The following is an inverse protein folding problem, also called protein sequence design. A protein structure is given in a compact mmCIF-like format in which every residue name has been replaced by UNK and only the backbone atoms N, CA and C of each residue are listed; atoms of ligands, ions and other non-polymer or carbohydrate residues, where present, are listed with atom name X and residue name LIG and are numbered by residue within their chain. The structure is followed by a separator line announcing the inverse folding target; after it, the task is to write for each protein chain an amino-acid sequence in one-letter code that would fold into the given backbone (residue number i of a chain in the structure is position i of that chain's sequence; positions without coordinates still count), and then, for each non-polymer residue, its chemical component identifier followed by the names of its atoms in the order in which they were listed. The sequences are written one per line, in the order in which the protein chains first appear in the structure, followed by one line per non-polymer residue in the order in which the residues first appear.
data_IF_689166987977
#
_entry.id   IF_689166987977
#
_cell.length_a   1.000
_cell.length_b   1.000
_cell.length_c   1.000
_cell.angle_alpha   90.00
_cell.angle_beta   90.00
_cell.angle_gamma   90.00
#
_symmetry.space_group_name_H-M   'P 1'
#
loop_
_entity.id
_entity.type
_entity.pdbx_description
1 polymer ?
#
# COMPACT_ATOMS: atom_id res chain seq x y z
N UNK A 1 -34.30 11.99 -23.83
CA UNK A 1 -33.13 12.36 -22.32
C UNK A 1 -34.29 11.68 -21.58
N UNK A 2 -33.84 11.27 -20.53
CA UNK A 2 -34.26 10.87 -18.69
C UNK A 2 -33.42 12.02 -18.03
N UNK A 3 -34.32 13.15 -17.87
CA UNK A 3 -33.78 13.83 -17.24
C UNK A 3 -34.05 13.36 -15.52
N UNK A 4 -34.98 12.21 -15.28
CA UNK A 4 -34.73 11.71 -13.71
C UNK A 4 -33.74 11.43 -13.31
N UNK A 5 -32.68 10.97 -14.16
CA UNK A 5 -31.42 10.68 -13.24
C UNK A 5 -30.42 11.54 -13.08
N UNK A 6 -30.32 13.10 -13.54
CA UNK A 6 -29.42 13.69 -13.49
C UNK A 6 -28.95 14.16 -11.68
N UNK A 7 -30.35 13.56 -11.16
CA UNK A 7 -29.49 13.91 -9.68
C UNK A 7 -28.71 12.74 -9.40
N UNK A 8 -28.53 11.17 -10.40
CA UNK A 8 -27.63 10.42 -9.71
C UNK A 8 -26.03 10.72 -10.28
N UNK A 9 -26.54 10.99 -11.37
CA UNK A 9 -25.02 11.89 -12.31
C UNK A 9 -24.21 12.87 -11.17
N UNK A 10 -25.28 14.06 -10.57
CA UNK A 10 -24.67 15.07 -9.87
C UNK A 10 -23.98 13.93 -8.46
N UNK A 11 -24.82 13.22 -7.79
CA UNK A 11 -24.06 12.50 -6.52
C UNK A 11 -23.33 12.25 -6.55
N UNK A 12 -23.27 10.99 -8.08
CA UNK A 12 -22.08 9.91 -8.05
C UNK A 12 -20.56 11.12 -8.54
N UNK A 13 -21.16 12.17 -9.51
CA UNK A 13 -20.24 13.23 -9.80
C UNK A 13 -19.34 13.83 -8.74
N UNK A 14 -20.36 14.56 -7.42
CA UNK A 14 -19.61 14.92 -6.59
C UNK A 14 -18.35 13.61 -5.33
N UNK A 15 -19.09 12.80 -5.71
CA UNK A 15 -18.19 11.87 -4.86
C UNK A 15 -16.89 11.17 -6.31
N UNK A 16 -17.16 11.33 -7.11
CA UNK A 16 -16.08 11.07 -7.78
C UNK A 16 -14.97 11.75 -7.68
N UNK A 17 -15.52 13.60 -7.78
CA UNK A 17 -14.51 14.73 -7.16
C UNK A 17 -14.15 14.69 -5.58
N UNK A 18 -14.72 14.58 -5.36
CA UNK A 18 -14.20 14.26 -3.81
C UNK A 18 -12.83 13.19 -3.29
N UNK A 19 -13.48 11.57 -4.08
CA UNK A 19 -12.63 10.71 -4.28
C UNK A 19 -11.28 11.06 -5.15
N UNK A 20 -11.69 12.25 -6.12
CA UNK A 20 -10.39 12.60 -6.98
C UNK A 20 -9.34 13.76 -6.37
N UNK A 21 -10.20 14.28 -5.49
CA UNK A 21 -9.39 15.64 -4.53
C UNK A 21 -8.88 15.28 -3.20
N UNK A 22 -8.75 13.61 -2.57
CA UNK A 22 -8.18 12.84 -1.70
C UNK A 22 -7.27 11.77 -2.12
N UNK A 23 -7.94 11.78 -3.44
CA UNK A 23 -6.49 10.48 -4.00
C UNK A 23 -5.23 10.93 -4.73
N UNK A 24 -5.87 12.79 -4.85
CA UNK A 24 -4.50 13.42 -5.90
C UNK A 24 -3.29 13.86 -4.83
N UNK A 25 -3.81 14.10 -3.58
CA UNK A 25 -2.65 14.35 -3.26
C UNK A 25 -1.42 13.65 -2.77
N UNK A 26 -1.83 12.14 -2.90
CA UNK A 26 -0.92 10.87 -3.03
C UNK A 26 -1.77 9.93 -4.01
N UNK A 27 -1.04 10.61 -5.46
CA UNK A 27 -1.80 9.27 -6.22
C UNK A 27 -0.77 7.94 -6.55
N UNK A 28 -1.73 7.07 -5.87
CA UNK A 28 -1.18 5.43 -6.21
C UNK A 28 -1.91 5.07 -7.11
N UNK A 29 -1.56 3.69 -7.48
CA UNK A 29 -1.71 3.00 -8.70
C UNK A 29 -3.44 2.42 -8.42
N UNK A 30 -3.46 2.34 -6.98
CA UNK A 30 -5.14 1.92 -6.56
C UNK A 30 -5.86 2.92 -6.85
N UNK A 31 -5.48 3.55 -5.90
CA UNK A 31 -6.28 4.88 -6.10
C UNK A 31 -6.43 5.77 -7.47
N UNK A 32 -5.79 5.44 -8.02
CA UNK A 32 -6.10 5.82 -9.62
C UNK A 32 -7.29 4.76 -10.64
N UNK A 33 -6.78 3.78 -10.19
CA UNK A 33 -7.65 2.52 -10.98
C UNK A 33 -9.46 2.75 -10.03
N UNK A 34 -9.43 2.91 -8.92
CA UNK A 34 -10.33 3.55 -8.35
C UNK A 34 -11.34 4.68 -8.98
N UNK A 35 -10.65 5.67 -9.35
CA UNK A 35 -11.35 6.69 -9.70
C UNK A 35 -11.32 6.24 -11.20
N UNK A 36 -10.43 5.71 -11.77
CA UNK A 36 -11.59 5.03 -13.17
C UNK A 36 -12.82 4.16 -13.07
N UNK A 37 -12.89 3.55 -11.91
CA UNK A 37 -13.94 2.86 -11.70
C UNK A 37 -15.54 4.01 -11.39
N UNK A 38 -14.94 5.34 -10.97
CA UNK A 38 -16.19 5.97 -10.43
C UNK A 38 -16.35 6.88 -11.60
N UNK A 39 -15.52 7.14 -12.30
CA UNK A 39 -15.60 7.73 -13.55
C UNK A 39 -16.58 6.91 -14.81
N UNK A 40 -16.36 5.60 -14.81
CA UNK A 40 -17.34 4.66 -15.13
C UNK A 40 -18.58 4.45 -14.73
N UNK A 41 -18.50 4.45 -13.57
CA UNK A 41 -20.29 4.81 -12.99
C UNK A 41 -20.69 5.90 -13.35
N UNK A 42 -20.18 7.06 -13.45
CA UNK A 42 -20.35 8.67 -13.93
C UNK A 42 -20.59 8.16 -15.41
N UNK A 43 -20.06 7.69 -16.06
CA UNK A 43 -20.12 7.63 -17.73
C UNK A 43 -21.57 6.41 -17.58
N UNK A 44 -21.70 5.72 -16.74
CA UNK A 44 -23.05 4.78 -16.40
C UNK A 44 -24.45 5.34 -16.73
N UNK A 45 -24.50 6.51 -15.91
CA UNK A 45 -25.52 6.85 -15.35
C UNK A 45 -25.61 8.21 -16.69
N UNK A 46 -24.53 8.63 -17.25
CA UNK A 46 -24.80 9.57 -18.28
C UNK A 46 -25.27 8.85 -19.43
N UNK A 47 -24.64 7.75 -19.80
CA UNK A 47 -24.99 6.87 -20.93
C UNK A 47 -26.69 6.62 -20.75
N UNK A 48 -27.55 5.81 -19.68
CA UNK A 48 -28.76 6.04 -19.22
C UNK A 48 -29.67 7.27 -19.56
N UNK A 49 -29.29 8.30 -19.08
CA UNK A 49 -30.06 9.09 -19.88
C UNK A 49 -30.33 9.34 -20.92
N UNK A 50 -29.75 8.83 -22.03
CA UNK A 50 -29.89 8.92 -23.56
C UNK A 50 -30.60 7.68 -24.10
N UNK A 51 -30.51 6.38 -23.04
CA UNK A 51 -30.78 5.08 -23.54
C UNK A 51 -32.57 4.77 -24.05
N UNK A 52 -33.46 6.15 -23.48
CA UNK A 52 -34.94 6.73 -24.19
C UNK A 52 -35.10 6.75 -25.83
N UNK A 53 -33.48 7.28 -26.63
CA UNK A 53 -33.43 7.68 -27.54
C UNK A 53 -33.80 6.39 -28.41
N UNK A 54 -34.32 7.21 -29.82
CA UNK A 54 -35.01 5.61 -30.89
C UNK A 54 -33.71 5.21 -31.29
N UNK A 55 -33.66 4.36 -32.00
CA UNK A 55 -32.86 3.44 -33.35
C UNK A 55 -31.68 3.15 -32.27
N UNK A 56 -30.58 3.04 -32.98
CA UNK A 56 -29.05 3.23 -32.94
C UNK A 56 -28.35 3.98 -32.04
N UNK A 57 -28.93 5.05 -31.39
CA UNK A 57 -28.70 5.77 -30.73
C UNK A 57 -28.75 5.41 -29.11
N UNK A 58 -29.95 4.76 -28.67
CA UNK A 58 -30.65 4.08 -27.63
C UNK A 58 -30.01 2.84 -27.22
N UNK A 59 -29.68 1.94 -28.62
CA UNK A 59 -28.98 0.97 -28.49
C UNK A 59 -27.73 1.24 -27.84
N UNK A 60 -26.41 1.93 -28.41
CA UNK A 60 -25.38 2.27 -27.83
C UNK A 60 -25.09 2.46 -26.88
N UNK A 61 -26.36 3.49 -26.18
CA UNK A 61 -26.42 4.17 -24.58
C UNK A 61 -26.48 3.14 -23.73
N UNK A 62 -27.63 2.25 -23.62
CA UNK A 62 -27.62 0.75 -23.34
C UNK A 62 -26.41 -0.35 -23.31
N UNK A 63 -25.87 -0.07 -24.31
CA UNK A 63 -24.42 -1.04 -24.50
C UNK A 63 -23.39 0.04 -23.37
N UNK A 64 -22.59 0.92 -23.75
CA UNK A 64 -22.36 2.10 -23.33
C UNK A 64 -23.01 1.49 -21.54
N UNK A 65 -23.89 2.26 -20.54
CA UNK A 65 -24.27 1.99 -19.44
C UNK A 65 -24.06 0.90 -18.82
N UNK A 66 -24.57 -0.32 -19.47
CA UNK A 66 -24.37 -1.96 -19.01
C UNK A 66 -22.63 -1.87 -19.32
N UNK A 67 -21.95 -1.90 -20.25
CA UNK A 67 -20.65 -2.20 -20.27
C UNK A 67 -19.59 -1.34 -19.47
N UNK A 68 -20.41 -0.17 -19.25
CA UNK A 68 -18.95 1.06 -18.32
C UNK A 68 -19.33 0.34 -16.76
N UNK A 69 -20.76 0.14 -16.15
CA UNK A 69 -20.99 -0.81 -14.80
C UNK A 69 -20.46 -1.66 -14.25
N UNK A 70 -20.12 -2.94 -15.85
CA UNK A 70 -19.79 -4.10 -15.31
C UNK A 70 -17.60 -3.90 -15.62
N UNK A 71 -17.19 -2.83 -16.22
CA UNK A 71 -15.74 -2.58 -16.25
C UNK A 71 -15.52 -1.80 -14.83
N UNK A 72 -16.36 -1.08 -14.22
CA UNK A 72 -16.47 -0.71 -13.14
C UNK A 72 -16.22 -1.45 -12.02
N UNK A 73 -16.95 -2.60 -11.83
CA UNK A 73 -17.27 -3.75 -10.29
C UNK A 73 -15.90 -4.34 -11.13
N UNK A 74 -15.09 -4.79 -12.48
CA UNK A 74 -13.66 -5.47 -12.67
C UNK A 74 -12.71 -4.88 -12.69
N UNK A 75 -12.66 -3.35 -12.12
CA UNK A 75 -11.47 -2.99 -11.97
C UNK A 75 -11.66 -2.41 -10.45
N UNK A 76 -12.48 -2.14 -9.47
CA UNK A 76 -12.73 -2.18 -8.32
C UNK A 76 -12.00 -3.87 -7.77
N UNK A 77 -12.04 -4.74 -8.61
CA UNK A 77 -12.23 -5.92 -8.26
C UNK A 77 -10.18 -6.31 -8.47
N UNK A 78 -10.20 -5.82 -9.73
CA UNK A 78 -8.72 -6.06 -10.34
C UNK A 78 -7.51 -5.17 -9.10
N UNK A 79 -7.92 -3.73 -8.84
CA UNK A 79 -7.17 -2.80 -7.92
C UNK A 79 -6.71 -3.82 -6.63
N UNK A 80 -7.89 -4.26 -6.05
CA UNK A 80 -7.77 -5.36 -4.92
C UNK A 80 -6.79 -6.80 -5.19
N UNK A 81 -5.98 -6.53 -6.26
CA UNK A 81 -5.18 -8.35 -6.46
C UNK A 81 -3.82 -8.03 -5.80
N UNK A 82 -2.93 -8.20 -5.16
CA UNK A 82 -1.49 -8.29 -4.50
C UNK A 82 -0.58 -8.16 -6.00
N UNK A 83 -1.27 -8.90 -6.90
CA UNK A 83 -0.06 -8.76 -8.34
C UNK A 83 -0.66 -8.08 -9.56
N UNK A 84 -0.92 -7.42 -9.01
CA UNK A 84 -1.93 -6.26 -10.34
C UNK A 84 -0.28 -6.01 -11.10
N UNK A 85 1.05 -6.03 -10.93
CA UNK A 85 1.73 -5.06 -11.73
C UNK A 85 2.48 -6.96 -12.55
N UNK A 86 2.19 -7.53 -12.46
CA UNK A 86 2.29 -9.15 -13.26
C UNK A 86 1.44 -8.72 -14.52
N UNK A 87 2.37 -8.95 -15.44
CA UNK A 87 1.41 -9.34 -17.09
C UNK A 87 0.69 -10.48 -17.69
N UNK A 88 0.29 -11.37 -16.18
CA UNK A 88 -0.46 -12.32 -16.46
C UNK A 88 -2.02 -11.78 -15.45
N UNK A 89 -1.46 -11.06 -14.66
CA UNK A 89 -2.54 -9.99 -13.90
C UNK A 89 -3.04 -8.92 -14.57
N UNK A 90 -2.50 -8.42 -15.83
CA UNK A 90 -3.13 -7.61 -16.56
C UNK A 90 -4.05 -8.28 -17.88
N UNK A 91 -3.40 -9.60 -18.23
CA UNK A 91 -3.98 -10.24 -19.52
C UNK A 91 -5.66 -11.12 -18.65
N UNK A 92 -5.54 -11.07 -17.22
CA UNK A 92 -6.95 -11.55 -16.71
C UNK A 92 -7.84 -10.40 -16.80
N UNK A 93 -7.33 -8.99 -16.33
CA UNK A 93 -8.43 -7.92 -16.74
C UNK A 93 -8.75 -8.28 -18.09
N UNK A 94 -8.12 -7.82 -19.26
CA UNK A 94 -8.48 -7.75 -20.40
C UNK A 94 -9.34 -9.16 -20.86
N UNK A 95 -9.30 -10.11 -20.00
CA UNK A 95 -10.23 -11.35 -20.78
C UNK A 95 -11.49 -11.26 -19.94
N UNK A 96 -11.37 -10.84 -18.59
CA UNK A 96 -12.58 -10.78 -17.80
C UNK A 96 -13.60 -9.19 -18.48
N UNK A 97 -12.91 -8.47 -18.77
CA UNK A 97 -13.40 -7.01 -19.37
C UNK A 97 -13.78 -7.01 -21.16
N UNK A 98 -13.02 -8.06 -21.73
CA UNK A 98 -13.60 -8.54 -23.12
C UNK A 98 -14.95 -9.58 -22.78
N UNK A 99 -14.75 -10.09 -22.17
CA UNK A 99 -15.71 -11.70 -22.06
C UNK A 99 -16.81 -11.11 -21.65
N UNK A 100 -17.32 -10.24 -20.57
CA UNK A 100 -18.37 -9.46 -20.26
C UNK A 100 -18.35 -8.75 -21.40
N UNK A 101 -17.93 -7.98 -22.25
CA UNK A 101 -18.73 -6.87 -23.18
C UNK A 101 -19.04 -7.67 -24.00
N UNK A 102 -18.56 -8.39 -24.53
CA UNK A 102 -19.09 -9.87 -25.80
C UNK A 102 -20.50 -10.23 -25.38
N UNK A 103 -20.47 -10.85 -23.68
CA UNK A 103 -21.85 -10.89 -22.88
C UNK A 103 -22.91 -10.16 -23.73
N UNK A 104 -22.54 -9.21 -22.57
CA UNK A 104 -23.64 -7.74 -23.40
C UNK A 104 -23.99 -7.53 -24.13
N UNK A 105 -23.05 -7.22 -25.44
CA UNK A 105 -23.31 -7.14 -26.69
C UNK A 105 -23.85 -8.45 -27.52
N UNK A 106 -23.55 -9.64 -27.31
CA UNK A 106 -24.55 -10.77 -28.04
C UNK A 106 -25.86 -10.23 -27.00
N UNK A 107 -26.43 -10.46 -26.07
CA UNK A 107 -27.16 -10.21 -25.17
C UNK A 107 -28.24 -9.12 -25.55
N UNK A 108 -27.78 -7.74 -26.28
CA UNK A 108 -27.98 -6.65 -26.10
C UNK A 108 -29.03 -6.73 -27.99
N UNK A 109 -27.70 -6.88 -28.55
CA UNK A 109 -28.61 -6.96 -30.12
C UNK A 109 -29.29 -8.19 -30.81
N UNK A 110 -29.67 -9.41 -29.07
CA UNK A 110 -30.43 -10.15 -29.70
C UNK A 110 -29.58 -11.24 -31.23
N UNK A 111 -28.17 -11.26 -30.21
CA UNK A 111 -27.02 -12.46 -31.14
C UNK A 111 -27.49 -13.55 -30.82
N UNK A 112 -27.23 -14.45 -32.19
CA UNK A 112 -27.85 -15.92 -32.32
C UNK A 112 -27.79 -17.31 -30.81
N UNK A 113 -28.71 -18.18 -30.54
CA UNK A 113 -28.20 -18.61 -29.10
C UNK A 113 -26.95 -19.05 -29.04
N UNK A 114 -26.29 -19.60 -30.01
CA UNK A 114 -24.90 -20.47 -30.09
C UNK A 114 -24.02 -19.23 -29.81
N UNK A 115 -23.89 -17.98 -30.40
CA UNK A 115 -23.13 -16.75 -29.56
C UNK A 115 -23.27 -16.23 -28.04
N UNK A 116 -24.65 -16.46 -27.81
CA UNK A 116 -24.03 -16.68 -26.31
C UNK A 116 -23.88 -17.65 -25.22
N UNK A 117 -24.06 -19.01 -26.05
CA UNK A 117 -23.65 -19.48 -25.27
C UNK A 117 -22.43 -19.64 -25.39
N UNK A 118 -21.51 -19.81 -26.35
CA UNK A 118 -19.96 -19.42 -26.50
C UNK A 118 -19.74 -18.27 -25.57
N UNK A 119 -20.45 -17.27 -25.18
CA UNK A 119 -19.84 -15.98 -24.63
C UNK A 119 -20.12 -16.68 -22.92
N UNK A 120 -21.05 -17.15 -22.71
CA UNK A 120 -21.70 -17.82 -21.17
C UNK A 120 -20.07 -18.56 -20.71
N UNK A 121 -20.32 -19.67 -22.05
CA UNK A 121 -18.83 -20.83 -21.17
C UNK A 121 -17.54 -19.76 -21.39
N UNK A 122 -17.26 -18.80 -22.21
CA UNK A 122 -15.69 -18.15 -21.91
C UNK A 122 -15.98 -16.93 -20.67
N UNK A 123 -16.82 -16.70 -20.53
CA UNK A 123 -17.19 -15.86 -19.15
C UNK A 123 -17.14 -16.62 -18.25
N UNK A 124 -17.72 -17.81 -18.14
CA UNK A 124 -17.66 -18.58 -16.71
C UNK A 124 -16.07 -20.04 -16.65
N UNK A 125 -15.80 -20.28 -17.76
CA UNK A 125 -14.45 -20.86 -17.79
C UNK A 125 -13.06 -19.69 -17.85
N UNK A 126 -13.30 -18.79 -18.91
CA UNK A 126 -12.20 -17.92 -18.74
C UNK A 126 -11.28 -17.91 -17.18
N UNK A 127 -11.80 -17.41 -16.12
CA UNK A 127 -10.73 -17.19 -15.06
C UNK A 127 -10.18 -18.60 -14.69
N UNK A 128 -10.65 -19.72 -14.75
CA UNK A 128 -10.07 -21.16 -14.46
C UNK A 128 -8.90 -21.35 -15.38
N UNK A 129 -9.21 -21.34 -16.76
CA UNK A 129 -8.55 -21.57 -18.05
C UNK A 129 -6.98 -20.68 -17.70
N UNK A 130 -6.92 -19.42 -17.26
CA UNK A 130 -6.30 -18.32 -16.84
C UNK A 130 -5.53 -19.12 -15.60
N UNK A 131 -6.57 -18.83 -14.14
CA UNK A 131 -6.02 -20.05 -13.11
C UNK A 131 -4.82 -21.21 -13.54
N UNK A 132 -5.49 -21.95 -14.03
CA UNK A 132 -4.52 -23.20 -15.12
C UNK A 132 -3.04 -22.94 -15.38
N UNK A 133 -2.87 -21.58 -16.81
CA UNK A 133 -1.88 -21.58 -17.16
C UNK A 133 -1.13 -20.29 -15.82
N UNK A 134 -1.67 -19.80 -15.65
CA UNK A 134 -0.55 -18.93 -14.15
C UNK A 134 -0.26 -20.18 -12.99
N UNK A 135 -0.05 -21.19 -12.70
CA UNK A 135 -0.19 -21.75 -11.44
C UNK A 135 1.02 -21.53 -10.48
N UNK A 136 1.75 -20.89 -10.55
CA UNK A 136 2.81 -20.65 -9.36
C UNK A 136 2.78 -19.68 -9.00
N UNK A 137 1.91 -18.21 -8.75
CA UNK A 137 2.36 -17.10 -8.13
C UNK A 137 1.18 -16.53 -7.58
N UNK A 138 0.14 -17.22 -7.67
CA UNK A 138 -1.14 -16.17 -6.66
C UNK A 138 -1.43 -17.06 -5.48
N UNK A 139 -1.79 -15.82 -4.51
CA UNK A 139 -2.95 -16.55 -3.35
C UNK A 139 -3.84 -17.63 -3.86
N UNK A 140 -3.57 -18.97 -3.31
CA UNK A 140 -4.54 -20.15 -3.96
C UNK A 140 -6.16 -19.71 -3.59
N UNK A 141 -6.41 -19.36 -2.55
CA UNK A 141 -7.89 -19.24 -1.91
C UNK A 141 -8.28 -18.23 -2.53
N UNK A 142 -7.82 -16.81 -3.03
CA UNK A 142 -8.50 -15.49 -3.83
C UNK A 142 -8.62 -16.25 -4.96
N UNK A 143 -7.97 -17.04 -5.68
CA UNK A 143 -7.81 -17.57 -7.03
C UNK A 143 -9.18 -19.09 -7.37
N UNK A 144 -9.34 -19.41 -6.50
CA UNK A 144 -10.11 -20.65 -6.78
C UNK A 144 -11.80 -20.02 -6.19
N UNK A 145 -11.42 -18.68 -5.05
CA UNK A 145 -13.02 -18.14 -4.87
C UNK A 145 -13.52 -17.73 -6.74
N UNK A 146 -12.46 -17.11 -7.55
CA UNK A 146 -12.94 -16.20 -8.58
C UNK A 146 -13.12 -17.35 -9.49
N UNK A 147 -12.74 -18.45 -9.67
CA UNK A 147 -12.94 -19.46 -10.27
C UNK A 147 -14.61 -20.03 -10.20
N UNK A 148 -14.46 -20.25 -8.81
CA UNK A 148 -15.96 -21.47 -8.60
C UNK A 148 -16.79 -19.87 -8.47
N UNK A 149 -16.91 -18.37 -8.45
CA UNK A 149 -17.79 -17.35 -8.68
C UNK A 149 -18.24 -17.61 -10.44
N UNK A 150 -17.31 -17.32 -10.63
CA UNK A 150 -17.46 -16.92 -12.41
C UNK A 150 -17.91 -18.72 -13.32
N UNK A 151 -17.58 -19.63 -12.46
CA UNK A 151 -17.96 -21.06 -13.10
C UNK A 151 -19.53 -21.04 -12.47
N UNK A 152 -19.85 -20.91 -11.66
CA UNK A 152 -21.21 -20.82 -10.81
C UNK A 152 -21.81 -19.88 -11.89
N UNK A 153 -21.42 -18.74 -12.30
CA UNK A 153 -21.81 -17.56 -13.21
C UNK A 153 -22.15 -18.57 -14.69
N UNK A 154 -21.44 -18.81 -15.85
CA UNK A 154 -21.21 -19.59 -16.21
C UNK A 154 -22.53 -20.33 -16.59
N UNK A 155 -22.58 -21.45 -15.07
CA UNK A 155 -23.78 -22.41 -15.27
C UNK A 155 -25.37 -21.70 -15.24
N UNK A 156 -24.93 -20.99 -14.59
CA UNK A 156 -26.54 -19.62 -14.37
C UNK A 156 -26.84 -19.25 -15.56
N UNK A 157 -25.82 -18.88 -16.33
CA UNK A 157 -26.50 -17.67 -17.93
C UNK A 157 -26.72 -19.09 -18.84
N UNK A 158 -26.06 -20.30 -18.59
CA UNK A 158 -26.34 -21.38 -19.15
C UNK A 158 -28.07 -21.96 -19.11
N UNK A 159 -28.31 -21.81 -18.04
CA UNK A 159 -29.39 -22.29 -17.61
C UNK A 159 -30.57 -21.36 -17.64
N UNK A 160 -30.18 -19.92 -17.52
CA UNK A 160 -31.18 -18.86 -18.18
C UNK A 160 -31.60 -18.67 -19.39
N UNK A 161 -30.33 -18.92 -20.55
CA UNK A 161 -30.79 -19.10 -21.30
C UNK A 161 -32.05 -20.00 -22.45
N UNK A 162 -31.81 -20.97 -21.68
CA UNK A 162 -33.03 -22.04 -21.90
C UNK A 162 -34.50 -21.92 -21.57
N UNK A 163 -34.85 -20.61 -20.69
CA UNK A 163 -35.95 -19.81 -20.37
C UNK A 163 -36.67 -18.61 -21.25
N UNK A 164 -38.24 -19.11 -21.61
CA UNK A 164 -38.65 -18.02 -22.20
C UNK A 164 -38.75 -16.85 -21.38
N UNK A 165 -39.09 -15.02 -22.00
CA UNK A 165 -39.30 -14.40 -21.43
C UNK A 165 -38.62 -13.45 -20.43
N UNK A 166 -38.37 -13.36 -19.60
CA UNK A 166 -37.40 -12.15 -19.02
C UNK A 166 -35.68 -13.00 -19.05
N UNK A 167 -35.86 -13.64 -19.62
CA UNK A 167 -34.21 -14.67 -19.60
C UNK A 167 -32.94 -13.31 -19.85
N UNK A 168 -33.30 -12.20 -20.64
CA UNK A 168 -32.19 -11.12 -20.59
C UNK A 168 -31.78 -10.52 -19.35
N UNK A 169 -32.98 -9.72 -19.06
CA UNK A 169 -32.67 -9.11 -17.63
C UNK A 169 -31.95 -10.21 -16.95
N UNK A 170 -32.36 -11.34 -16.40
CA UNK A 170 -32.19 -11.88 -15.36
C UNK A 170 -30.89 -12.27 -15.72
N UNK A 171 -30.41 -12.70 -16.30
CA UNK A 171 -28.51 -13.01 -17.43
C UNK A 171 -27.37 -11.70 -16.81
N UNK A 172 -28.08 -10.55 -17.10
CA UNK A 172 -27.49 -9.34 -17.08
C UNK A 172 -27.56 -8.97 -15.41
N UNK A 173 -28.09 -9.01 -14.80
CA UNK A 173 -28.42 -9.11 -13.22
C UNK A 173 -27.38 -10.29 -12.38
N UNK A 174 -27.55 -11.42 -13.74
CA UNK A 174 -26.54 -12.79 -12.65
C UNK A 174 -25.39 -12.00 -13.05
N UNK A 175 -25.16 -11.38 -14.03
CA UNK A 175 -23.87 -10.97 -14.44
C UNK A 175 -22.84 -9.69 -13.21
N UNK A 176 -24.10 -8.83 -12.94
CA UNK A 176 -23.84 -7.26 -11.88
C UNK A 176 -23.21 -8.48 -10.66
N UNK A 177 -24.45 -9.48 -10.31
CA UNK A 177 -24.46 -9.96 -9.16
C UNK A 177 -23.04 -10.33 -8.81
N UNK A 178 -22.51 -11.38 -9.58
CA UNK A 178 -21.27 -11.78 -9.50
C UNK A 178 -19.71 -11.14 -9.37
N UNK A 179 -20.24 -10.10 -10.16
CA UNK A 179 -18.82 -8.89 -10.49
C UNK A 179 -18.56 -7.74 -9.60
N UNK A 180 -19.79 -7.66 -8.78
CA UNK A 180 -20.11 -6.94 -7.21
C UNK A 180 -19.48 -7.98 -6.36
N UNK A 181 -20.21 -9.13 -6.01
CA UNK A 181 -19.51 -10.45 -4.97
C UNK A 181 -18.35 -10.36 -5.07
N UNK A 182 -18.01 -10.29 -6.09
CA UNK A 182 -16.76 -10.56 -6.24
C UNK A 182 -16.09 -9.46 -5.78
N UNK A 183 -16.23 -8.24 -6.06
CA UNK A 183 -15.31 -7.22 -5.69
C UNK A 183 -15.24 -7.23 -3.68
N UNK A 184 -16.48 -7.53 -2.86
CA UNK A 184 -16.71 -8.41 -1.65
C UNK A 184 -15.63 -8.74 -0.98
N UNK A 185 -15.65 -9.93 -2.17
CA UNK A 185 -14.53 -11.07 -1.95
C UNK A 185 -13.04 -10.81 -1.93
N UNK A 186 -12.82 -9.88 -2.76
CA UNK A 186 -11.15 -9.11 -2.74
C UNK A 186 -11.15 -8.69 -1.85
N UNK A 187 -11.90 -7.14 -1.73
CA UNK A 187 -11.82 -6.41 -0.27
C UNK A 187 -11.44 -6.70 0.80
N UNK A 188 -12.37 -7.94 1.11
CA UNK A 188 -12.28 -9.01 2.71
C UNK A 188 -10.90 -9.57 1.89
N UNK A 189 -10.52 -10.02 1.14
CA UNK A 189 -9.12 -11.08 1.26
C UNK A 189 -8.01 -10.13 1.61
N UNK A 190 -8.10 -8.78 0.77
CA UNK A 190 -7.24 -7.75 0.87
C UNK A 190 -6.68 -7.06 2.14
N UNK A 191 -8.37 -6.30 2.81
CA UNK A 191 -8.26 -5.54 3.70
C UNK A 191 -8.62 -6.34 5.43
N UNK A 192 -8.29 -7.20 5.49
CA UNK A 192 -8.09 -8.34 6.51
C UNK A 192 -8.22 -8.05 7.88
N UNK A 193 -7.03 -6.26 8.24
CA UNK A 193 -7.28 -5.79 9.35
C UNK A 193 -8.58 -5.05 9.09
N UNK A 194 -9.03 -4.86 10.31
CA UNK A 194 -10.82 -4.33 10.02
C UNK A 194 -10.38 -3.18 10.88
N UNK A 195 -10.31 -2.26 9.29
CA UNK A 195 -10.52 -0.49 9.75
C UNK A 195 -11.59 -0.52 9.13
N UNK A 196 -12.41 0.63 9.65
CA UNK A 196 -13.37 1.38 9.62
C UNK A 196 -13.93 1.40 8.18
N UNK A 197 -13.08 2.32 7.08
CA UNK A 197 -13.22 1.89 5.80
C UNK A 197 -13.39 0.81 5.07
N UNK A 198 -12.44 0.13 5.26
CA UNK A 198 -12.87 -1.55 4.98
C UNK A 198 -14.31 -2.29 5.48
N UNK A 199 -14.21 -2.14 6.32
CA UNK A 199 -15.76 -2.97 7.09
C UNK A 199 -16.87 -2.10 6.07
N UNK A 200 -16.85 -0.85 5.97
CA UNK A 200 -18.07 -0.42 5.34
C UNK A 200 -17.90 -0.89 3.54
N UNK A 201 -16.80 -0.72 3.06
CA UNK A 201 -16.56 -0.64 1.70
C UNK A 201 -17.18 -2.08 1.24
N UNK A 202 -16.68 -3.09 1.98
CA UNK A 202 -17.18 -4.37 2.19
C UNK A 202 -18.94 -4.72 2.41
N UNK A 203 -19.69 -3.72 3.33
CA UNK A 203 -20.78 -3.86 3.28
C UNK A 203 -21.84 -3.50 2.58
N UNK A 204 -20.94 -2.20 2.00
CA UNK A 204 -21.21 -1.71 0.61
C UNK A 204 -21.62 -2.60 -0.57
N UNK A 205 -20.29 -2.92 -0.59
CA UNK A 205 -20.10 -3.83 -2.02
C UNK A 205 -21.07 -5.42 -1.87
N UNK A 206 -21.12 -5.71 -0.58
CA UNK A 206 -22.08 -7.02 -0.45
C UNK A 206 -23.72 -6.29 -0.81
N UNK A 207 -23.94 -5.62 -0.16
CA UNK A 207 -25.44 -4.94 -0.25
C UNK A 207 -25.95 -4.25 -1.43
N UNK A 208 -24.57 -3.71 -2.61
CA UNK A 208 -24.53 -4.06 -4.23
C UNK A 208 -25.03 -4.77 -4.91
N UNK A 209 -24.25 -5.54 -4.88
CA UNK A 209 -24.57 -7.06 -5.30
C UNK A 209 -25.98 -7.55 -4.86
N UNK A 210 -26.58 -7.36 -3.81
CA UNK A 210 -27.88 -7.69 -3.47
C UNK A 210 -28.75 -7.13 -4.15
N UNK A 211 -28.67 -5.98 -4.49
CA UNK A 211 -29.37 -5.31 -5.66
C UNK A 211 -29.83 -5.75 -6.61
N UNK A 212 -29.08 -6.33 -7.41
CA UNK A 212 -29.13 -7.01 -8.78
C UNK A 212 -29.88 -8.69 -8.55
N UNK A 213 -30.40 -8.81 -7.07
CA UNK A 213 -31.09 -10.13 -7.11
C UNK A 213 -31.98 -9.60 -6.02
N UNK A 214 -32.60 -8.93 -5.50
CA UNK A 214 -33.95 -8.25 -4.79
C UNK A 214 -34.51 -7.35 -6.03
N UNK A 215 -34.04 -6.79 -7.17
CA UNK A 215 -34.60 -6.01 -7.86
C UNK A 215 -35.46 -6.92 -8.84
N UNK A 216 -35.62 -7.66 -9.12
CA UNK A 216 -36.02 -8.78 -10.37
C UNK A 216 -37.29 -9.32 -10.07
N UNK A 217 -36.53 -10.18 -8.38
CA UNK A 217 -37.16 -10.15 -7.72
C UNK A 217 -38.70 -9.72 -7.14
N UNK A 218 -38.90 -8.31 -6.89
CA UNK A 218 -39.07 -7.62 -6.38
C UNK A 218 -40.29 -7.11 -7.58
N UNK A 219 -39.88 -7.30 -8.70
CA UNK A 219 -40.63 -6.78 -10.27
C UNK A 219 -41.40 -8.34 -10.08
N UNK A 220 -41.11 -9.41 -9.77
CA UNK A 220 -41.54 -10.65 -10.23
C UNK A 220 -43.06 -10.79 -9.10
N UNK A 221 -42.67 -10.78 -7.64
CA UNK A 221 -43.31 -10.90 -6.61
C UNK A 221 -44.12 -10.02 -6.08
N UNK A 222 -43.78 -8.66 -6.20
CA UNK A 222 -44.29 -7.31 -5.61
C UNK A 222 -44.26 -6.38 -6.22
N UNK A 223 -44.95 -6.52 -7.86
CA UNK A 223 -44.84 -5.16 -8.77
C UNK A 223 -45.41 -4.41 -8.49
N UNK A 224 -46.59 -4.09 -7.18
CA UNK A 224 -47.29 -3.29 -6.76
C UNK A 224 -46.42 -2.03 -5.65
N UNK A 225 -45.18 -2.80 -5.00
CA UNK A 225 -44.63 -2.02 -3.94
C UNK A 225 -43.49 -1.19 -5.25
N UNK A 226 -43.84 0.08 -5.30
CA UNK A 226 -42.86 1.42 -5.98
C UNK A 226 -41.74 1.87 -5.17
N UNK A 227 -40.27 1.10 -5.57
CA UNK A 227 -39.35 1.54 -4.36
C UNK A 227 -38.55 3.00 -5.58
N UNK A 228 -38.13 4.29 -5.09
CA UNK A 228 -37.62 4.97 -5.56
C UNK A 228 -36.23 4.44 -6.36
N UNK A 229 -35.67 5.34 -7.31
CA UNK A 229 -34.23 5.01 -7.67
C UNK A 229 -33.06 5.29 -6.37
N UNK A 230 -33.42 5.79 -5.96
CA UNK A 230 -32.23 6.89 -4.68
C UNK A 230 -31.94 5.48 -4.10
N UNK A 231 -33.04 4.55 -3.35
CA UNK A 231 -32.67 3.53 -2.22
C UNK A 231 -32.28 2.46 -3.30
N UNK A 232 -32.05 1.93 -4.56
CA UNK A 232 -31.40 1.20 -5.47
C UNK A 232 -30.22 1.58 -5.24
N UNK A 233 -29.90 3.47 -5.45
CA UNK A 233 -27.93 4.09 -5.74
C UNK A 233 -27.69 3.65 -3.76
N UNK A 234 -28.24 3.70 -3.22
CA UNK A 234 -27.38 3.59 -1.48
C UNK A 234 -26.45 2.97 -1.74
N UNK A 235 -26.40 1.75 -1.68
CA UNK A 235 -24.87 1.01 -1.46
C UNK A 235 -24.03 1.10 -2.59
N UNK A 236 -24.34 2.37 -3.56
CA UNK A 236 -22.93 2.64 -4.67
C UNK A 236 -22.36 3.98 -3.65
N UNK A 237 -23.43 4.28 -2.56
CA UNK A 237 -22.74 5.92 -1.86
C UNK A 237 -22.32 5.60 -0.81
N UNK A 238 -22.64 4.17 -0.33
CA UNK A 238 -22.06 3.75 0.88
C UNK A 238 -20.57 3.20 0.51
N UNK A 239 -20.19 2.47 -0.75
CA UNK A 239 -19.27 2.16 -1.09
C UNK A 239 -18.36 3.23 -1.64
N UNK A 240 -18.67 4.34 -2.04
CA UNK A 240 -18.08 5.04 -1.95
C UNK A 240 -17.32 5.81 -0.83
N UNK A 241 -18.13 5.93 0.45
CA UNK A 241 -17.96 6.55 1.19
C UNK A 241 -16.92 5.50 1.67
N UNK A 242 -17.28 4.87 1.95
CA UNK A 242 -15.92 3.15 2.69
C UNK A 242 -14.69 3.77 1.85
N UNK A 243 -14.35 3.94 0.13
CA UNK A 243 -13.21 3.89 0.05
C UNK A 243 -12.30 4.82 0.10
N UNK A 244 -13.71 6.45 0.49
CA UNK A 244 -12.81 7.48 0.36
C UNK A 244 -12.69 7.56 2.55
N UNK A 245 -12.64 6.87 2.61
CA UNK A 245 -12.43 6.40 4.36
C UNK A 245 -11.40 5.34 4.28
N UNK A 246 -11.06 4.52 3.90
CA UNK A 246 -9.98 3.71 3.41
C UNK A 246 -8.53 4.47 2.66
N UNK A 247 -8.83 5.32 1.59
CA UNK A 247 -7.47 6.36 1.70
C UNK A 247 -7.50 6.99 2.87
N UNK A 248 -8.32 8.00 3.36
CA UNK A 248 -8.07 8.99 4.52
C UNK A 248 -7.42 8.19 5.88
N UNK A 249 -7.81 6.86 5.62
CA UNK A 249 -7.13 6.07 6.81
C UNK A 249 -5.42 5.72 6.52
N UNK A 250 -5.14 4.78 5.22
CA UNK A 250 -3.93 4.92 4.89
C UNK A 250 -3.29 6.35 4.68
N UNK A 251 -3.94 7.34 4.51
CA UNK A 251 -2.79 8.95 4.37
C UNK A 251 -2.83 8.60 6.15
N UNK A 252 -3.73 8.91 6.49
CA UNK A 252 -2.76 9.09 8.20
C UNK A 252 -2.35 8.00 9.10
N UNK A 253 -2.09 6.57 8.82
CA UNK A 253 -0.72 5.77 8.86
C UNK A 253 0.11 6.53 8.13
N UNK A 254 0.30 6.43 6.57
CA UNK A 254 1.65 7.07 6.16
C UNK A 254 1.62 7.86 6.93
N UNK A 255 0.88 8.86 7.04
CA UNK A 255 1.81 10.61 7.90
C UNK A 255 2.03 10.20 8.94
N UNK A 256 1.97 9.69 9.87
CA UNK A 256 2.02 9.13 11.53
C UNK A 256 3.45 8.17 11.32
N UNK A 257 3.71 7.48 10.66
CA UNK A 257 4.87 6.32 10.11
C UNK A 257 6.10 7.37 9.57
N UNK A 258 5.63 8.90 8.94
CA UNK A 258 6.95 9.77 8.50
C UNK A 258 6.80 10.89 9.91
N UNK A 259 5.74 11.08 10.45
CA UNK A 259 6.11 12.45 11.87
C UNK A 259 6.64 11.59 12.85
N UNK A 260 7.05 9.95 12.86
CA UNK A 260 7.66 9.41 14.25
C UNK A 260 8.40 8.59 13.37
N UNK A 261 9.17 8.13 12.40
CA UNK A 261 10.00 7.40 11.68
C UNK A 261 11.26 8.60 11.00
N UNK A 262 12.41 8.35 10.78
CA UNK A 262 13.73 9.16 10.26
C UNK A 262 12.99 8.31 8.71
N UNK A 263 13.15 9.01 7.93
CA UNK A 263 13.17 8.99 6.33
C UNK A 263 13.86 8.19 5.34
N UNK A 264 15.23 8.40 6.16
CA UNK A 264 16.49 7.78 5.32
C UNK A 264 16.73 6.42 6.09
N UNK A 265 16.71 6.18 7.64
CA UNK A 265 17.27 5.20 7.82
C UNK A 265 15.62 4.18 8.37
N UNK A 266 15.01 4.72 8.29
CA UNK A 266 13.51 3.72 9.09
C UNK A 266 13.08 3.60 10.31
N UNK A 267 14.21 4.01 11.46
CA UNK A 267 14.28 4.01 12.64
C UNK A 267 13.11 5.26 13.15
N UNK A 268 12.70 4.79 14.25
CA UNK A 268 12.25 5.60 15.37
C UNK A 268 13.24 6.78 14.95
N UNK A 269 12.03 7.84 15.53
CA UNK A 269 12.78 9.59 15.32
C UNK A 269 12.65 10.13 16.74
N UNK A 270 13.14 11.02 16.58
CA UNK A 270 13.47 11.94 18.18
C UNK A 270 12.06 11.95 19.01
N UNK A 271 11.40 12.11 18.30
CA UNK A 271 9.62 12.08 18.92
C UNK A 271 9.33 10.77 19.73
N UNK A 272 9.20 9.53 18.08
CA UNK A 272 9.02 8.60 18.82
C UNK A 272 9.97 7.78 20.08
N UNK A 273 11.89 8.22 19.91
CA UNK A 273 11.88 7.59 20.93
C UNK A 273 11.55 8.45 22.46
N UNK A 274 11.57 10.14 22.21
CA UNK A 274 10.64 10.16 23.72
C UNK A 274 9.60 9.89 23.95
N UNK A 275 8.77 9.06 23.07
CA UNK A 275 7.66 8.26 23.65
C UNK A 275 7.97 7.24 23.94
N UNK A 276 9.08 6.78 23.33
CA UNK A 276 9.22 5.47 24.17
C UNK A 276 10.11 5.09 25.32
N UNK A 277 10.70 5.80 25.35
CA UNK A 277 11.51 6.36 26.91
C UNK A 277 10.52 7.05 27.66
N UNK A 278 9.70 7.46 27.91
CA UNK A 278 8.55 7.85 28.79
C UNK A 278 7.51 6.59 29.19
N UNK A 279 7.27 6.05 28.15
CA UNK A 279 6.63 4.39 28.56
C UNK A 279 7.26 3.45 28.85
N UNK A 280 8.92 3.63 29.25
CA UNK A 280 9.43 2.26 29.25
C UNK A 280 10.14 2.74 30.85
N UNK A 281 10.36 4.47 31.32
CA UNK A 281 10.74 4.71 32.49
C UNK A 281 9.01 4.49 33.53
N UNK A 282 8.24 5.17 33.47
CA UNK A 282 6.86 4.47 33.52
C UNK A 282 6.54 3.20 34.20
N UNK A 283 7.11 2.33 32.96
CA UNK A 283 6.69 0.83 33.27
C UNK A 283 7.72 0.66 34.73
N UNK A 284 9.11 0.88 34.02
CA UNK A 284 10.07 0.73 35.12
C UNK A 284 9.93 1.16 36.53
N UNK A 285 9.14 2.08 36.59
CA UNK A 285 9.00 2.61 37.89
C UNK A 285 7.68 2.21 38.44
N UNK A 286 6.80 1.40 38.15
CA UNK A 286 5.63 0.46 37.87
C UNK A 286 5.86 -0.80 38.90
N UNK A 287 7.09 -1.46 38.11
CA UNK A 287 7.15 -2.67 38.20
C UNK A 287 8.63 -2.77 38.91
N UNK A 288 9.12 -1.72 39.12
CA UNK A 288 10.58 -1.68 40.33
C UNK A 288 12.06 -2.18 39.42
N UNK A 289 11.59 -2.72 37.65
CA UNK A 289 12.34 -2.85 37.21
C UNK A 289 13.61 -2.04 36.97
N UNK A 290 14.75 -2.10 36.01
CA UNK A 290 15.85 -0.87 35.77
C UNK A 290 15.31 -0.82 34.10
N UNK A 291 15.71 0.05 33.49
CA UNK A 291 15.84 0.45 32.12
C UNK A 291 17.33 1.17 32.04
N UNK A 292 17.51 1.36 31.05
CA UNK A 292 19.17 1.88 30.39
C UNK A 292 18.78 2.38 29.24
N UNK A 293 19.75 3.74 28.80
CA UNK A 293 19.40 4.61 27.32
C UNK A 293 20.96 4.34 27.23
N UNK A 294 21.32 4.29 26.04
CA UNK A 294 22.76 4.26 25.39
C UNK A 294 22.26 5.70 24.29
N UNK A 295 23.53 6.79 24.53
CA UNK A 295 23.66 7.62 23.38
C UNK A 295 24.71 7.32 22.46
N UNK A 296 25.01 7.18 21.11
CA UNK A 296 25.79 6.87 20.25
C UNK A 296 25.74 7.99 19.69
N UNK A 297 27.26 8.38 19.34
CA UNK A 297 27.48 9.17 17.97
C UNK A 297 28.40 8.79 17.02
N UNK A 298 28.52 8.85 15.62
CA UNK A 298 28.91 8.16 14.71
C UNK A 298 30.51 9.17 14.54
N UNK A 299 31.76 8.41 14.85
CA UNK A 299 33.06 8.98 14.73
C UNK A 299 33.84 9.49 13.48
N UNK A 300 33.64 10.90 13.10
CA UNK A 300 34.14 11.10 12.18
C UNK A 300 33.28 10.98 10.98
N UNK A 301 31.88 10.88 11.28
CA UNK A 301 31.08 11.41 9.71
C UNK A 301 30.48 12.24 9.51
N UNK A 302 31.19 12.86 9.54
CA UNK A 302 31.09 14.59 8.89
C UNK A 302 32.18 14.47 7.63
N UNK A 303 34.03 13.92 8.25
CA UNK A 303 34.73 13.40 7.65
C UNK A 303 34.50 12.53 6.04
N UNK A 304 33.64 11.95 6.24
CA UNK A 304 32.99 10.78 5.19
C UNK A 304 32.24 11.40 4.43
N UNK A 305 31.44 12.56 4.91
CA UNK A 305 30.76 13.43 4.06
C UNK A 305 31.40 14.46 3.02
N UNK A 306 32.53 14.67 3.78
CA UNK A 306 33.62 15.63 3.06
C UNK A 306 34.41 15.32 2.26
N UNK A 307 34.70 13.52 2.37
CA UNK A 307 35.78 13.01 1.84
C UNK A 307 35.35 12.38 0.17
N UNK A 308 34.17 11.56 0.86
CA UNK A 308 33.28 10.70 0.35
C UNK A 308 32.00 11.34 -1.07
N UNK A 309 31.41 12.12 -0.48
CA UNK A 309 30.25 12.74 -0.66
C UNK A 309 28.77 12.37 0.34
N UNK A 310 27.73 13.22 0.61
CA UNK A 310 26.38 12.69 1.09
C UNK A 310 25.94 11.58 0.50
N UNK A 311 25.97 11.31 0.03
CA UNK A 311 25.60 10.24 -0.83
C UNK A 311 26.38 8.91 0.10
N UNK A 312 27.52 8.28 0.08
CA UNK A 312 27.78 7.64 0.87
C UNK A 312 27.75 7.89 2.16
N UNK A 313 27.83 8.67 2.75
CA UNK A 313 27.53 9.11 4.33
C UNK A 313 25.86 8.64 4.25
N UNK A 314 24.57 9.13 3.69
CA UNK A 314 23.95 8.64 3.68
C UNK A 314 23.24 6.68 3.69
N UNK A 315 24.05 6.32 2.97
CA UNK A 315 24.31 4.57 2.57
C UNK A 315 25.35 4.33 3.81
N UNK A 316 26.04 5.17 4.48
CA UNK A 316 26.54 4.25 6.04
C UNK A 316 25.38 4.47 7.21
N UNK A 317 24.91 5.57 7.31
CA UNK A 317 23.57 5.86 7.69
C UNK A 317 22.44 4.92 8.11
N UNK A 318 22.39 4.19 7.16
CA UNK A 318 21.51 3.08 6.50
C UNK A 318 21.94 2.01 6.74
N UNK A 319 23.44 1.81 6.82
CA UNK A 319 24.06 0.46 6.94
C UNK A 319 24.19 0.77 8.93
N UNK A 320 24.41 1.79 9.47
CA UNK A 320 24.56 1.63 10.84
C UNK A 320 23.34 1.11 11.24
N UNK A 321 22.07 1.75 11.20
CA UNK A 321 21.11 1.83 11.08
C UNK A 321 20.45 0.24 11.30
N UNK A 322 20.76 -0.60 9.91
CA UNK A 322 20.59 -1.87 9.76
C UNK A 322 21.65 -3.05 10.69
N UNK A 323 22.17 -2.74 11.31
CA UNK A 323 23.33 -3.31 11.83
C UNK A 323 22.56 -3.31 13.74
N UNK A 324 22.78 -2.04 13.85
CA UNK A 324 22.02 -1.37 15.24
C UNK A 324 20.62 -2.17 15.55
N UNK A 325 19.68 -2.26 14.67
CA UNK A 325 18.42 -3.07 14.79
C UNK A 325 18.20 -4.34 14.59
N UNK A 326 19.41 -5.17 13.80
CA UNK A 326 19.52 -6.55 13.91
C UNK A 326 20.19 -6.76 14.93
N UNK A 327 20.85 -5.85 15.82
CA UNK A 327 21.60 -6.71 17.31
C UNK A 327 20.87 -6.60 18.60
N UNK A 328 19.89 -5.56 18.55
CA UNK A 328 18.81 -5.45 19.68
C UNK A 328 17.79 -6.72 19.78
N UNK A 329 17.59 -6.72 21.19
CA UNK A 329 16.00 -7.48 21.30
C UNK A 329 14.89 -6.80 20.81
N UNK A 330 13.94 -7.51 20.14
CA UNK A 330 12.62 -6.93 20.01
C UNK A 330 11.86 -6.23 21.43
N UNK A 331 12.44 -6.10 22.39
CA UNK A 331 11.93 -5.16 23.08
C UNK A 331 12.50 -3.80 23.38
N UNK A 332 13.41 -4.12 22.77
CA UNK A 332 14.54 -2.63 22.73
C UNK A 332 14.32 -1.66 21.44
N UNK A 333 14.32 -0.27 21.86
CA UNK A 333 14.12 0.37 20.37
C UNK A 333 16.06 1.17 20.65
N UNK A 334 15.89 1.07 18.46
CA UNK A 334 16.75 1.81 18.18
C UNK A 334 15.64 2.61 17.60
N UNK A 335 16.64 4.49 17.52
CA UNK A 335 16.44 5.38 17.22
C UNK A 335 17.30 6.38 16.31
N UNK A 336 17.19 7.10 15.43
CA UNK A 336 17.87 8.12 14.84
C UNK A 336 17.35 9.42 15.71
N UNK A 337 18.14 9.87 16.54
CA UNK A 337 17.82 11.75 17.61
C UNK A 337 18.47 12.18 16.70
N UNK A 338 19.44 12.80 15.78
CA UNK A 338 20.39 13.58 15.58
C UNK A 338 20.76 13.23 13.85
N UNK A 339 21.67 14.02 13.41
CA UNK A 339 22.25 13.51 11.86
C UNK A 339 23.20 12.44 11.90
N UNK A 340 23.82 12.19 13.16
CA UNK A 340 24.96 10.93 12.90
C UNK A 340 24.75 10.75 14.57
N UNK A 341 23.48 11.04 15.39
CA UNK A 341 23.65 10.20 16.53
C UNK A 341 22.44 9.36 16.70
N UNK A 342 21.97 8.15 17.18
CA UNK A 342 21.65 6.96 17.54
C UNK A 342 21.42 6.83 19.04
N UNK A 343 20.36 6.39 19.42
CA UNK A 343 20.08 6.31 20.75
C UNK A 343 19.32 5.21 21.02
N UNK A 344 19.60 4.05 22.11
CA UNK A 344 19.24 2.61 22.38
C UNK A 344 18.30 2.95 23.58
N UNK A 345 17.29 2.10 23.59
CA UNK A 345 16.72 2.10 25.18
C UNK A 345 16.53 0.25 25.05
N UNK A 346 16.77 0.28 26.32
CA UNK A 346 17.09 -1.42 26.77
C UNK A 346 15.98 -1.72 27.54
N UNK A 347 14.88 -2.24 27.44
CA UNK A 347 14.00 -2.80 28.46
C UNK A 347 14.34 -3.95 29.20
N UNK A 348 13.54 -4.14 30.74
CA UNK A 348 13.93 -5.15 31.26
C UNK A 348 15.12 -5.22 32.65
N UNK A 349 15.33 -6.51 32.94
CA UNK A 349 15.86 -6.41 34.16
C UNK A 349 17.97 -5.73 33.79
N UNK A 350 18.05 -4.92 33.51
CA UNK A 350 19.54 -4.67 33.37
C UNK A 350 19.83 -4.21 33.99
N UNK A 351 21.13 -4.61 34.11
CA UNK A 351 22.37 -3.77 34.96
C UNK A 351 23.20 -2.93 34.39
N UNK A 352 23.63 -2.37 34.77
CA UNK A 352 25.18 -1.77 34.32
C UNK A 352 26.16 -1.89 33.74
N UNK A 353 26.60 -3.37 33.67
CA UNK A 353 27.23 -4.11 33.04
C UNK A 353 26.60 -4.99 31.85
N UNK A 354 25.35 -4.80 31.82
CA UNK A 354 24.67 -5.61 30.70
C UNK A 354 24.57 -4.46 29.55
N UNK A 355 24.22 -3.43 29.71
CA UNK A 355 23.89 -2.00 28.89
C UNK A 355 25.35 -1.65 28.52
N UNK A 356 26.43 -1.52 29.28
CA UNK A 356 27.31 -1.65 28.81
C UNK A 356 28.30 -2.62 27.80
N UNK A 357 27.73 -3.55 27.92
CA UNK A 357 28.34 -5.20 26.77
C UNK A 357 27.65 -4.70 25.81
N UNK A 358 26.53 -4.16 25.68
CA UNK A 358 25.37 -3.59 24.33
C UNK A 358 26.17 -2.85 23.86
N UNK A 359 26.68 -1.67 24.54
CA UNK A 359 27.12 -0.63 24.11
C UNK A 359 28.88 -0.91 23.06
N UNK A 360 29.10 -1.62 24.08
CA UNK A 360 30.86 -2.17 23.30
C UNK A 360 29.79 -2.96 22.21
N UNK A 361 29.27 -4.03 22.26
CA UNK A 361 28.92 -4.67 21.31
C UNK A 361 28.71 -3.83 19.93
N UNK A 362 27.53 -2.92 20.04
CA UNK A 362 27.55 -1.68 19.20
C UNK A 362 28.88 -1.31 18.22
N UNK A 363 29.48 -1.04 19.13
CA UNK A 363 30.83 -0.06 18.84
C UNK A 363 31.83 -1.21 18.09
N UNK A 364 31.87 -2.40 18.78
CA UNK A 364 32.48 -3.32 17.77
C UNK A 364 32.26 -3.96 16.72
N UNK A 365 31.14 -3.64 15.83
CA UNK A 365 29.96 -4.13 15.22
C UNK A 365 30.83 -2.91 13.82
N UNK A 366 30.56 -1.62 14.57
CA UNK A 366 31.30 -0.66 13.28
C UNK A 366 31.83 -0.59 12.90
N UNK A 367 33.78 -1.23 13.59
CA UNK A 367 34.71 -0.91 13.17
C UNK A 367 35.14 -2.11 11.86
N UNK A 368 34.12 -3.10 11.76
CA UNK A 368 34.10 -3.61 10.46
C UNK A 368 34.07 -3.19 9.53
N UNK A 369 34.99 -3.14 8.31
CA UNK A 369 34.45 -2.01 7.28
C UNK A 369 33.25 -2.47 6.68
N UNK A 370 32.69 -1.70 6.07
CA UNK A 370 31.14 -1.47 4.96
C UNK A 370 31.95 -1.22 3.81
N UNK A 371 31.12 -2.09 3.03
CA UNK A 371 31.15 -1.78 1.43
C UNK A 371 30.10 -1.25 1.13
N UNK A 372 30.09 0.29 0.56
CA UNK A 372 28.84 0.90 0.57
C UNK A 372 29.65 1.63 -1.26
N UNK A 373 28.57 0.71 -2.26
CA UNK A 373 28.90 1.40 -3.11
C UNK A 373 30.44 1.42 -3.83
N UNK A 374 30.98 -0.18 -4.01
CA UNK A 374 32.53 0.30 -4.19
C UNK A 374 33.50 0.41 -3.28
N UNK A 375 33.08 1.09 -2.28
CA UNK A 375 34.12 1.60 -1.10
C UNK A 375 33.72 1.30 0.05
N UNK A 376 35.39 0.83 0.13
CA UNK A 376 35.63 0.42 2.24
C UNK A 376 35.50 1.40 2.76
N UNK A 377 34.47 1.26 3.39
CA UNK A 377 34.08 2.66 4.54
C UNK A 377 34.39 2.31 5.78
N UNK A 378 35.74 2.67 6.45
CA UNK A 378 35.71 2.60 8.32
C UNK A 378 35.13 3.41 8.88
N UNK A 379 33.95 3.12 10.08
CA UNK A 379 33.53 4.09 11.33
C UNK A 379 34.06 3.32 12.65
N UNK A 380 33.95 4.79 13.41
CA UNK A 380 33.41 3.56 14.79
C UNK A 380 32.39 4.72 15.72
N UNK A 381 31.92 4.70 16.95
CA UNK A 381 31.12 5.13 17.28
C UNK A 381 31.49 5.43 18.94
N UNK A 382 31.12 6.59 19.35
CA UNK A 382 31.40 7.17 21.20
C UNK A 382 30.23 6.78 21.63
N UNK A 383 29.82 5.87 22.76
CA UNK A 383 28.73 6.31 23.63
C UNK A 383 28.58 6.13 25.10
N UNK A 384 27.38 6.82 25.53
CA UNK A 384 27.92 7.06 26.89
C UNK A 384 26.26 6.40 27.23
N UNK A 385 26.09 5.78 28.10
CA UNK A 385 25.04 4.87 28.72
C UNK A 385 24.38 5.12 30.53
N UNK A 386 23.25 5.45 30.85
CA UNK A 386 22.91 5.99 32.00
C UNK A 386 21.55 4.94 32.06
N UNK A 387 22.02 4.73 33.58
CA UNK A 387 20.67 3.75 34.38
C UNK A 387 19.53 3.87 34.91
N UNK A 388 18.20 3.80 34.44
CA UNK A 388 17.12 4.43 35.62
C UNK A 388 16.86 3.16 36.44
N UNK A 389 16.94 3.25 37.96
CA UNK A 389 16.90 4.85 38.57
C UNK A 389 18.15 5.10 39.09
N UNK A 390 19.27 4.31 38.71
CA UNK A 390 20.32 4.82 39.32
C UNK A 390 21.50 5.38 38.91
N UNK A 391 21.17 6.14 37.92
CA UNK A 391 22.02 7.31 37.46
C UNK A 391 21.07 8.72 37.72
N UNK A 392 19.60 8.47 37.20
CA UNK A 392 18.61 9.49 36.88
C UNK A 392 17.39 8.71 37.29
N UNK A 393 16.46 9.77 37.93
CA UNK A 393 15.05 9.62 38.23
C UNK A 393 13.55 9.94 37.16
N UNK A 394 14.47 11.03 36.45
CA UNK A 394 13.15 11.34 35.17
C UNK A 394 14.08 11.55 33.87
N UNK A 395 13.28 11.45 32.80
CA UNK A 395 13.57 11.11 31.20
C UNK A 395 14.67 12.24 31.20
N UNK A 396 14.73 13.89 31.37
CA UNK A 396 15.34 14.80 31.35
C UNK A 396 16.89 14.23 31.63
N UNK A 397 16.91 14.24 32.99
CA UNK A 397 17.95 13.99 33.76
C UNK A 397 19.16 12.63 33.36
N UNK A 398 18.07 11.70 32.85
CA UNK A 398 18.71 10.36 32.25
C UNK A 398 19.48 10.84 30.87
N UNK A 399 19.29 11.60 29.73
CA UNK A 399 19.37 11.49 28.62
C UNK A 399 20.31 12.82 28.96
N UNK A 400 20.54 13.82 29.90
CA UNK A 400 22.08 14.64 30.41
C UNK A 400 23.13 13.41 30.71
N UNK A 401 23.09 12.72 31.47
CA UNK A 401 23.57 11.71 32.25
C UNK A 401 24.07 11.13 30.75
N UNK A 402 23.41 10.27 30.24
CA UNK A 402 24.11 9.82 28.83
C UNK A 402 24.91 10.17 28.06
N UNK A 403 24.39 11.47 27.76
CA UNK A 403 25.26 12.51 26.71
C UNK A 403 26.56 12.69 27.69
N UNK A 404 26.77 13.48 28.50
CA UNK A 404 28.15 13.66 29.00
C UNK A 404 29.14 12.16 29.27
N UNK A 405 28.16 11.28 29.35
CA UNK A 405 29.29 9.89 29.27
C UNK A 405 29.68 9.49 28.10
N UNK A 406 28.85 9.91 26.52
CA UNK A 406 29.25 9.59 25.86
C UNK A 406 30.19 10.82 25.25
N UNK A 407 29.83 12.44 25.75
CA UNK A 407 31.12 12.88 25.03
C UNK A 407 32.40 12.76 25.65
N UNK A 408 32.38 12.49 27.19
CA UNK A 408 33.91 11.54 27.88
C UNK A 408 34.53 10.77 26.97
N UNK A 409 33.80 9.62 26.50
CA UNK A 409 34.41 8.84 25.72
C UNK A 409 34.69 9.36 24.51
N UNK A 410 34.04 9.62 23.38
CA UNK A 410 34.26 10.87 22.69
C UNK A 410 35.56 11.47 22.28
N UNK A 411 36.20 12.33 23.48
CA UNK A 411 37.38 12.68 23.58
C UNK A 411 38.10 11.90 24.22
N UNK A 412 38.08 11.02 24.65
CA UNK A 412 39.27 10.08 25.24
C UNK A 412 39.68 9.08 24.16
N UNK A 413 38.54 8.89 22.95
CA UNK A 413 38.86 8.52 21.42
C UNK A 413 39.89 9.13 20.84
N UNK A 414 39.52 10.30 20.83
CA UNK A 414 40.14 11.53 20.10
C UNK A 414 41.67 11.88 20.61
N UNK A 415 41.75 11.70 21.68
CA UNK A 415 43.29 11.81 22.40
C UNK A 415 44.32 10.24 22.17
N UNK A 416 43.17 9.31 22.24
CA UNK A 416 44.23 8.07 21.70
C UNK A 416 44.49 7.54 20.03
N UNK A 417 44.07 8.27 18.81
CA UNK A 417 43.73 8.29 17.84
C UNK A 417 44.98 9.42 17.39
N UNK A 418 45.00 10.40 18.24
CA UNK A 418 46.36 11.78 17.86
C UNK A 418 48.01 11.32 18.26
N UNK A 419 47.85 9.88 18.67
CA UNK A 419 49.11 8.92 19.74
C UNK A 419 49.56 8.20 18.15
N UNK A 420 49.00 7.87 17.14
CA UNK A 420 49.30 7.41 15.92
C UNK A 420 49.58 7.26 14.97
N UNK A 421 51.10 7.39 14.52
CA UNK A 421 51.79 8.41 13.61
C UNK A 421 50.69 7.73 11.90
N UNK A 422 50.56 8.98 11.29
CA UNK A 422 49.80 9.16 10.58
C UNK A 422 50.73 8.50 9.26
N UNK A 423 50.53 7.43 8.63
CA UNK A 423 51.25 6.88 7.59
C UNK A 423 50.75 7.54 6.18
N UNK A 424 51.82 8.00 6.02
CA UNK A 424 51.87 9.03 4.96
C UNK A 424 51.62 8.22 3.54
N UNK A 425 50.31 8.66 2.87
CA UNK A 425 49.90 8.03 1.46
C UNK A 425 50.89 7.96 0.61
N UNK A 426 50.48 6.46 -0.28
CA UNK A 426 52.24 6.24 -1.28
C UNK A 426 51.82 7.46 -2.25
N UNK A 427 52.72 8.07 -2.38
CA UNK A 427 53.16 9.06 -3.67
C UNK A 427 52.52 8.37 -4.99
N UNK A 428 51.83 9.50 -5.32
CA UNK A 428 51.38 9.45 -6.56
C UNK A 428 52.47 9.47 -8.06
N UNK A 429 52.50 8.23 -8.40
CA UNK A 429 53.64 8.44 -9.34
C UNK A 429 53.14 9.40 -10.70
N UNK A 430 53.41 10.75 -10.90
CA UNK A 430 52.97 11.63 -11.85
C UNK A 430 53.49 10.86 -13.33
N UNK A 431 52.66 10.16 -13.92
CA UNK A 431 53.20 9.35 -15.23
C UNK A 431 51.95 11.07 -16.29
N UNK A 432 53.16 11.94 -16.48
CA UNK A 432 53.04 12.97 -17.59
C UNK A 432 52.43 12.68 -19.29
N UNK A 433 51.34 12.70 -19.42
CA UNK A 433 51.02 12.42 -20.95
C UNK A 433 51.98 13.33 -22.01
N UNK A 434 52.70 12.97 -22.42
CA UNK A 434 52.79 13.77 -24.19
C UNK A 434 52.16 13.69 -25.16
N UNK A 435 51.60 14.99 -26.25
CA UNK A 435 51.09 14.73 -27.25
C UNK A 435 49.67 14.67 -27.64
N UNK A 436 49.15 15.84 -27.73
CA UNK A 436 49.08 16.25 -29.23
C UNK A 436 47.91 15.72 -29.84
N UNK A 437 46.73 16.23 -30.40
CA UNK A 437 45.76 15.86 -31.43
C UNK A 437 44.25 16.65 -30.88
N UNK A 438 44.38 17.73 -31.61
CA UNK A 438 43.19 18.30 -32.49
C UNK A 438 42.69 17.74 -33.06
N UNK A 439 40.83 17.71 -32.44
CA UNK A 439 39.95 17.32 -33.71
C UNK A 439 39.41 18.38 -33.11
N UNK A 440 38.54 19.43 -33.72
CA UNK A 440 37.54 20.58 -34.29
C UNK A 440 36.42 19.98 -34.57
N UNK A 441 35.02 20.26 -33.99
CA UNK A 441 33.87 20.98 -34.60
C UNK A 441 33.12 20.19 -35.53
N UNK A 442 32.20 19.80 -35.20
CA UNK A 442 30.33 20.20 -35.55
C UNK A 442 29.51 19.41 -35.37
N UNK A 443 28.64 20.00 -35.36
CA UNK A 443 26.64 19.99 -35.22
C UNK A 443 26.20 19.41 -33.72
#
# INVERSE_FOLDING_TARGET
MDWSRLPDIVAVGLLASAFASVAGRNLTRVSSIWLTGWLLIVLHFTALMFFPAPGLWGMLAGLIALASLTWAGSLFMWASVPFRNESSSRWMLWLLLASNTLYICALDVGGPPWLLTCAAILLGTGPLMLTLLTLRRFSHRLRWMTVVLYFSLGIFLLSVQRRAGNGPDLALNGVLFTVYLGCCFHFWYKYRRATTGAFITICGFFAWSCVFLVSPLKEAYFPAIRIESEVWNLPKYVVALGMILLLLEEQIEHNKHLALHDVLTGLPNRRLFQDRLTITLERARRTGTKAALLVLDLDRFKQVNDTLGHHVGDLLLQSVARIFNGRIRRSDTVARTGGDEFSVILEGPTNAAEALHVGRSLQELLKEPMELENRTVKTGASFGVAIFPDDADDLEALCIAADQRMYENKRANQVSDEHYPKTKPPASQSAKPKGGGRFSLHL
#
